data_IF_874772505397
#
_entry.id   IF_874772505397
#
_cell.length_a   1.000
_cell.length_b   1.000
_cell.length_c   1.000
_cell.angle_alpha   90.00
_cell.angle_beta   90.00
_cell.angle_gamma   90.00
#
_symmetry.space_group_name_H-M   'P 1'
#
loop_
_entity.id
_entity.type
_entity.pdbx_description
1 polymer ?
#
# COMPACT_ATOMS: atom_id res chain seq x y z
N UNK A 1 2.84 21.30 -0.81
CA UNK A 1 2.54 19.83 -0.87
C UNK A 1 2.34 19.54 0.52
N UNK A 2 1.16 18.80 1.63
CA UNK A 2 1.06 19.00 2.94
C UNK A 2 2.00 18.14 3.52
N UNK A 3 2.91 18.43 4.79
CA UNK A 3 3.81 17.82 4.96
C UNK A 3 3.04 16.15 5.97
N UNK A 4 2.99 15.07 5.80
CA UNK A 4 2.45 14.02 6.13
C UNK A 4 2.81 14.34 7.63
N UNK A 5 2.09 14.09 8.80
CA UNK A 5 2.17 13.72 10.22
C UNK A 5 2.50 12.43 10.18
N UNK A 6 2.93 11.74 9.72
CA UNK A 6 3.10 10.39 9.86
C UNK A 6 4.84 9.89 9.38
N UNK A 7 5.22 9.71 10.54
CA UNK A 7 6.97 9.36 10.09
C UNK A 7 7.23 8.22 9.41
N UNK A 8 7.10 7.97 8.30
CA UNK A 8 6.98 6.72 7.44
C UNK A 8 8.70 6.43 7.66
N UNK A 9 8.35 4.32 7.77
CA UNK A 9 9.77 3.66 8.10
C UNK A 9 10.65 4.09 6.29
N UNK A 10 12.17 3.59 6.66
CA UNK A 10 12.98 3.75 5.74
C UNK A 10 12.99 4.64 5.09
N UNK A 11 12.12 5.84 4.92
CA UNK A 11 12.07 7.52 4.05
C UNK A 11 12.63 8.54 4.56
N UNK A 12 13.19 8.75 3.71
CA UNK A 12 13.95 10.27 3.95
C UNK A 12 13.36 11.45 4.19
N UNK A 13 12.49 11.73 4.96
CA UNK A 13 11.36 12.77 4.44
C UNK A 13 11.59 14.29 3.87
N UNK A 14 12.95 14.41 4.44
CA UNK A 14 13.60 15.90 3.72
C UNK A 14 14.03 16.11 2.00
N UNK A 15 14.10 14.58 1.30
CA UNK A 15 14.76 14.72 -0.24
C UNK A 15 13.69 13.59 -0.65
N UNK A 16 13.12 12.54 -0.50
CA UNK A 16 12.37 11.63 -0.91
C UNK A 16 11.30 12.18 -1.71
N UNK A 17 10.11 11.97 -2.67
CA UNK A 17 9.09 12.36 -3.63
C UNK A 17 8.06 11.82 -2.27
N UNK A 18 6.72 12.21 -2.39
CA UNK A 18 5.99 12.45 -1.65
C UNK A 18 5.12 11.30 -2.23
N UNK A 19 5.04 10.08 -0.84
CA UNK A 19 4.92 8.70 -1.49
C UNK A 19 3.16 8.59 -1.86
N UNK A 20 2.99 7.46 -2.95
CA UNK A 20 2.04 7.18 -3.40
C UNK A 20 0.73 6.69 -2.31
N UNK A 21 0.03 7.52 -2.68
CA UNK A 21 -1.35 6.72 -1.76
C UNK A 21 -1.83 5.94 -2.38
N UNK A 22 -2.26 4.93 -1.74
CA UNK A 22 -2.42 3.87 -1.73
C UNK A 22 -4.34 3.61 -1.01
N UNK A 23 -5.86 3.61 -1.94
CA UNK A 23 -6.78 3.59 -1.78
C UNK A 23 -7.59 2.47 -0.99
N UNK A 24 -7.07 1.61 -2.19
CA UNK A 24 -7.85 0.01 -1.99
C UNK A 24 -6.75 -0.95 -2.15
N UNK A 25 -6.56 -2.26 -1.79
CA UNK A 25 -6.18 -3.49 -2.44
C UNK A 25 -7.31 -3.99 -2.65
N UNK A 26 -6.99 -5.66 -3.44
CA UNK A 26 -7.63 -6.65 -3.52
C UNK A 26 -6.64 -7.65 -4.39
N UNK A 27 -6.67 -8.61 -3.61
CA UNK A 27 -5.90 -9.68 -4.58
C UNK A 27 -4.75 -9.26 -4.38
N UNK A 28 -3.68 -9.58 -5.27
CA UNK A 28 -2.43 -9.28 -5.58
C UNK A 28 -2.24 -7.68 -6.00
N UNK A 29 -3.17 -7.27 -5.99
CA UNK A 29 -3.10 -5.59 -6.49
C UNK A 29 -3.14 -4.34 -5.30
N UNK A 30 -2.41 -3.30 -5.75
CA UNK A 30 -2.88 -1.84 -4.81
C UNK A 30 -3.08 -1.54 -5.90
N UNK A 31 -4.22 -0.45 -5.01
CA UNK A 31 -4.90 0.38 -5.96
C UNK A 31 -3.97 2.43 -5.32
N UNK A 32 -4.23 2.72 -6.44
CA UNK A 32 -4.00 4.22 -6.58
C UNK A 32 -5.31 5.39 -6.95
N UNK A 33 -5.07 6.38 -5.61
CA UNK A 33 -6.64 7.55 -5.73
C UNK A 33 -6.65 8.08 -7.04
N UNK A 34 -5.66 7.45 -8.37
CA UNK A 34 -5.95 8.17 -9.76
C UNK A 34 -6.50 6.90 -10.76
N UNK A 35 -6.80 5.96 -9.86
CA UNK A 35 -7.49 4.75 -10.55
C UNK A 35 -6.32 3.29 -10.75
N UNK A 36 -5.30 3.81 -11.06
CA UNK A 36 -4.21 3.22 -11.63
C UNK A 36 -3.64 1.61 -10.73
N UNK A 37 -3.33 1.00 -11.10
CA UNK A 37 -3.01 -0.34 -10.35
C UNK A 37 -1.87 -0.95 -10.76
N UNK A 38 -0.91 -1.65 -9.40
CA UNK A 38 0.42 -1.61 -9.05
C UNK A 38 -0.10 -3.33 -8.85
N UNK A 39 0.89 -4.08 -9.68
CA UNK A 39 1.15 -5.37 -8.55
C UNK A 39 1.87 -5.27 -7.70
N UNK A 40 1.05 -6.20 -6.50
CA UNK A 40 1.67 -6.05 -5.52
C UNK A 40 3.32 -7.68 -5.28
N UNK A 41 3.81 -7.30 -5.75
CA UNK A 41 5.22 -8.12 -6.20
C UNK A 41 5.92 -8.77 -4.87
N UNK A 42 5.77 -8.26 -3.79
CA UNK A 42 6.70 -8.54 -2.48
C UNK A 42 5.64 -8.63 -1.63
N UNK A 43 3.96 -9.17 -1.63
CA UNK A 43 3.65 -9.63 -0.75
C UNK A 43 3.11 -8.25 0.59
N UNK A 44 3.26 -6.80 0.12
CA UNK A 44 3.50 -6.05 0.85
C UNK A 44 4.40 -5.99 1.36
N UNK A 45 4.39 -6.18 3.53
CA UNK A 45 6.24 -6.26 3.75
C UNK A 45 6.18 -8.03 3.83
N UNK A 46 6.08 -8.87 2.53
CA UNK A 46 6.25 -10.05 3.11
C UNK A 46 5.42 -11.04 4.12
N UNK A 47 3.91 -10.17 4.39
CA UNK A 47 2.88 -10.31 4.89
C UNK A 47 1.42 -10.90 4.52
N UNK A 48 1.41 -10.57 3.08
CA UNK A 48 -0.06 -10.80 2.72
C UNK A 48 -0.09 -12.24 1.70
N UNK A 49 0.37 -13.23 2.27
CA UNK A 49 0.32 -14.83 1.56
C UNK A 49 -1.04 -15.51 0.50
N UNK A 50 -2.14 -15.00 1.37
CA UNK A 50 -3.70 -15.14 0.55
C UNK A 50 -4.23 -14.05 -0.17
N UNK A 51 -3.45 -13.04 -0.36
CA UNK A 51 -4.04 -11.65 -0.59
C UNK A 51 -4.28 -11.28 -0.08
N UNK A 52 -4.58 -9.46 -0.58
CA UNK A 52 -5.25 -8.45 -0.07
C UNK A 52 -6.96 -8.58 -0.01
N UNK A 53 -7.43 -8.68 1.17
CA UNK A 53 -9.17 -8.52 1.56
C UNK A 53 -9.39 -10.16 0.91
N UNK A 54 -8.64 -11.16 1.84
CA UNK A 54 -9.36 -12.41 1.37
C UNK A 54 -10.49 -12.92 1.85
N UNK A 55 -11.31 -13.18 1.32
CA UNK A 55 -12.64 -13.56 1.81
C UNK A 55 -13.24 -14.12 3.09
N UNK A 56 -12.62 -15.33 3.12
CA UNK A 56 -12.40 -16.24 4.35
C UNK A 56 -11.62 -15.34 5.35
N UNK A 57 -10.55 -14.65 5.39
CA UNK A 57 -9.99 -14.18 6.71
C UNK A 57 -10.68 -12.68 6.55
N UNK A 58 -11.28 -12.22 6.28
CA UNK A 58 -12.40 -10.80 5.96
C UNK A 58 -13.51 -11.19 6.87
N UNK A 59 -13.79 -12.11 6.75
CA UNK A 59 -15.13 -12.70 7.44
C UNK A 59 -15.18 -13.86 8.68
N UNK A 60 -13.84 -13.56 9.32
CA UNK A 60 -13.47 -14.16 10.47
C UNK A 60 -13.71 -13.20 11.82
#
# INVERSE_FOLDING_TARGET
MAQSRVWHPFTQHALEPSIPEIVLTEGAYLHKADGSRILDAISSWWVVTHGHRHPRIMKA
#
